data_IF_604379894550
#
_entry.id   IF_604379894550
#
_cell.length_a   1.000
_cell.length_b   1.000
_cell.length_c   1.000
_cell.angle_alpha   90.00
_cell.angle_beta   90.00
_cell.angle_gamma   90.00
#
_symmetry.space_group_name_H-M   'P 1'
#
loop_
_entity.id
_entity.type
_entity.pdbx_description
1 polymer ?
#
# COMPACT_ATOMS: atom_id res chain seq x y z
N UNK A 1 -13.76 -20.74 8.46
CA UNK A 1 -12.64 -19.65 9.39
C UNK A 1 -12.51 -18.36 8.44
N UNK A 2 -12.65 -17.28 8.62
CA UNK A 2 -12.52 -15.90 7.98
C UNK A 2 -10.74 -16.10 7.49
N UNK A 3 -10.34 -16.27 6.72
CA UNK A 3 -9.03 -15.93 6.34
C UNK A 3 -8.71 -14.34 5.69
N UNK A 4 -9.24 -13.49 6.68
CA UNK A 4 -8.31 -11.79 6.80
C UNK A 4 -7.11 -12.05 7.45
N UNK A 5 -6.33 -11.58 6.63
CA UNK A 5 -4.61 -11.28 7.34
C UNK A 5 -4.60 -9.60 7.14
N UNK A 6 -3.94 -8.82 8.35
CA UNK A 6 -3.77 -7.50 7.67
C UNK A 6 -2.00 -7.88 8.42
N UNK A 7 -1.33 -7.37 7.26
CA UNK A 7 -0.28 -7.46 7.48
C UNK A 7 0.79 -6.02 6.79
N UNK A 8 1.82 -5.63 7.29
CA UNK A 8 2.69 -3.98 6.43
C UNK A 8 3.34 -4.96 5.44
N UNK A 9 3.50 -4.29 4.28
CA UNK A 9 4.00 -4.13 2.98
C UNK A 9 5.53 -4.95 3.63
N UNK A 10 6.44 -4.31 4.63
CA UNK A 10 7.54 -5.24 5.60
C UNK A 10 7.57 -6.46 5.60
N UNK A 11 6.46 -7.20 6.12
CA UNK A 11 6.27 -8.63 6.20
C UNK A 11 6.43 -9.09 4.74
N UNK A 12 5.54 -8.50 3.82
CA UNK A 12 5.70 -8.93 2.52
C UNK A 12 6.15 -8.24 0.92
N UNK A 13 7.31 -7.88 1.06
CA UNK A 13 8.32 -6.78 0.43
C UNK A 13 7.34 -7.13 -1.30
N UNK A 14 7.72 -8.36 -1.36
CA UNK A 14 7.10 -8.90 -2.72
C UNK A 14 6.01 -8.51 -3.04
N UNK A 15 4.74 -8.07 -2.48
CA UNK A 15 3.34 -7.48 -3.10
C UNK A 15 3.63 -5.97 -3.54
N UNK A 16 4.75 -4.98 -3.11
CA UNK A 16 4.91 -3.90 -3.39
C UNK A 16 4.50 -3.61 -4.72
N UNK A 17 4.27 -4.10 -6.09
CA UNK A 17 3.96 -4.13 -6.96
C UNK A 17 2.50 -3.96 -7.37
N UNK A 18 2.17 -5.50 -6.69
CA UNK A 18 0.26 -5.52 -6.62
C UNK A 18 -0.12 -4.83 -5.84
N UNK A 19 0.43 -4.24 -4.96
CA UNK A 19 -0.21 -2.74 -3.60
C UNK A 19 -0.47 -1.66 -4.53
N UNK A 20 0.69 -1.45 -5.28
CA UNK A 20 0.67 -0.44 -5.90
C UNK A 20 -0.42 0.25 -6.98
N UNK A 21 -0.32 -0.86 -7.66
CA UNK A 21 -1.51 -1.35 -9.07
C UNK A 21 -3.11 -1.51 -8.13
N UNK A 22 -3.21 -2.03 -6.92
CA UNK A 22 -4.21 -2.23 -6.46
C UNK A 22 -4.24 -0.51 -5.88
N UNK A 23 -3.53 -0.06 -5.08
CA UNK A 23 -4.24 1.65 -4.62
C UNK A 23 -4.28 2.29 -5.86
N UNK A 24 -3.22 2.10 -7.09
CA UNK A 24 -4.06 3.48 -8.30
C UNK A 24 -6.02 2.82 -8.61
N UNK A 25 -5.87 1.22 -8.38
CA UNK A 25 -6.97 1.10 -9.11
C UNK A 25 -8.16 1.38 -8.06
N UNK A 26 -7.96 1.75 -6.90
CA UNK A 26 -9.07 2.61 -6.00
C UNK A 26 -9.21 4.05 -5.94
N UNK A 27 -7.90 5.09 -6.35
CA UNK A 27 -7.84 6.38 -6.19
C UNK A 27 -7.47 6.70 -7.50
N UNK A 28 -7.07 6.27 -8.60
CA UNK A 28 -6.55 7.03 -9.76
C UNK A 28 -5.47 7.57 -9.70
N UNK A 29 -4.90 7.96 -9.14
CA UNK A 29 -3.16 8.19 -8.44
C UNK A 29 -2.23 7.15 -9.45
N UNK A 30 -1.50 7.36 -10.10
CA UNK A 30 -0.40 6.59 -11.03
C UNK A 30 0.30 5.42 -10.15
N UNK A 31 -0.07 4.15 -10.53
CA UNK A 31 0.82 3.57 -10.03
C UNK A 31 2.50 3.75 -9.13
N UNK A 32 3.06 4.38 -10.05
CA UNK A 32 3.96 4.51 -10.07
C UNK A 32 4.53 5.35 -8.55
N UNK A 33 3.64 6.25 -8.37
CA UNK A 33 3.53 7.11 -7.00
C UNK A 33 3.59 6.37 -6.09
N UNK A 34 2.73 5.44 -5.98
CA UNK A 34 2.37 4.85 -4.74
C UNK A 34 3.80 3.41 -4.60
N UNK A 35 4.14 3.19 -6.01
CA UNK A 35 5.38 2.78 -5.98
C UNK A 35 6.75 2.68 -4.93
N UNK A 36 6.78 4.26 -5.53
CA UNK A 36 8.18 5.13 -5.17
C UNK A 36 7.88 5.52 -3.28
N UNK A 37 6.67 5.42 -2.97
CA UNK A 37 6.47 5.89 -1.68
C UNK A 37 6.74 4.27 -0.98
N UNK A 38 6.14 3.18 -1.15
CA UNK A 38 6.29 1.85 -0.92
C UNK A 38 7.59 1.58 -0.94
N UNK A 39 8.80 1.91 -1.69
CA UNK A 39 9.52 1.49 -1.72
C UNK A 39 10.94 2.51 -0.88
N UNK A 40 10.19 4.02 -0.53
CA UNK A 40 10.71 4.77 0.83
C UNK A 40 10.39 3.91 2.36
N UNK A 41 9.34 3.77 2.40
CA UNK A 41 8.96 2.64 3.48
C UNK A 41 9.62 1.50 3.61
N UNK A 42 9.90 0.77 2.41
CA UNK A 42 10.63 -0.76 2.32
C UNK A 42 11.98 -0.14 2.47
N UNK A 43 12.39 0.64 2.37
CA UNK A 43 14.19 1.52 2.59
C UNK A 43 14.44 1.55 3.99
N UNK A 44 13.23 1.61 4.68
CA UNK A 44 13.50 2.27 6.00
C UNK A 44 13.73 4.16 6.29
N UNK A 45 13.42 4.70 5.25
CA UNK A 45 13.49 6.29 4.36
C UNK A 45 12.21 7.32 5.07
N UNK A 46 11.28 6.45 5.40
CA UNK A 46 10.31 6.75 6.39
C UNK A 46 9.69 5.81 7.38
N UNK A 47 8.95 6.28 8.54
CA UNK A 47 7.87 5.44 8.88
C UNK A 47 6.64 5.66 8.94
N UNK A 48 6.29 6.25 7.58
CA UNK A 48 5.09 6.16 6.95
C UNK A 48 4.70 5.05 6.21
N UNK A 49 3.93 3.66 7.12
CA UNK A 49 3.24 2.68 6.92
C UNK A 49 2.38 2.19 6.17
N UNK A 50 2.61 1.41 4.94
CA UNK A 50 1.80 0.67 3.76
C UNK A 50 1.07 -0.43 4.88
N UNK A 51 -0.31 -0.60 4.69
CA UNK A 51 -0.92 -1.92 5.70
C UNK A 51 -2.12 -2.62 4.47
N UNK A 52 -2.11 -3.97 4.08
CA UNK A 52 -2.60 -4.25 3.40
C UNK A 52 -3.87 -5.75 3.82
N UNK A 53 -4.92 -5.51 4.19
CA UNK A 53 -5.67 -6.71 3.92
C UNK A 53 -5.36 -7.89 3.25
N UNK A 54 -4.87 -9.46 3.48
CA UNK A 54 -5.25 -10.19 2.41
C UNK A 54 -6.70 -11.09 2.70
N UNK A 55 -7.39 -11.42 2.07
CA UNK A 55 -8.62 -12.79 1.93
C UNK A 55 -7.76 -13.81 1.14
N UNK A 56 -7.05 -14.48 1.83
CA UNK A 56 -6.43 -15.98 0.85
C UNK A 56 -5.09 -15.15 0.58
N UNK A 57 -4.61 -14.85 -0.67
CA UNK A 57 -3.91 -14.05 -1.37
C UNK A 57 -4.20 -12.99 -2.05
N UNK A 58 -5.91 -12.61 -2.27
CA UNK A 58 -6.16 -11.34 -2.90
C UNK A 58 -6.18 -10.23 -1.62
N UNK A 59 -5.35 -9.19 -2.02
CA UNK A 59 -5.77 -7.86 -1.53
C UNK A 59 -7.13 -7.57 -1.39
N UNK A 60 -8.14 -7.35 -0.39
CA UNK A 60 -9.53 -6.45 -0.36
C UNK A 60 -9.38 -5.41 0.51
N UNK A 61 -8.43 -4.97 1.47
CA UNK A 61 -8.47 -3.61 1.32
C UNK A 61 -7.09 -3.04 1.99
N UNK A 62 -6.90 -1.60 2.21
CA UNK A 62 -5.53 -0.96 2.47
C UNK A 62 -5.02 -0.03 2.99
N UNK A 63 -4.62 0.36 3.71
CA UNK A 63 -4.48 1.76 4.37
C UNK A 63 -2.97 2.49 4.14
N UNK A 64 -2.62 3.37 3.23
CA UNK A 64 -1.62 4.31 3.37
C UNK A 64 -1.72 5.32 4.55
N UNK A 65 -0.68 5.21 5.35
CA UNK A 65 -0.68 6.58 5.85
C UNK A 65 0.86 6.68 5.51
N UNK A 66 0.63 8.17 4.78
CA UNK A 66 1.82 9.09 3.90
C UNK A 66 1.35 10.58 4.28
N UNK A 67 2.66 11.20 4.09
CA UNK A 67 3.12 12.58 4.35
C UNK A 67 1.79 13.43 3.77
N UNK A 68 1.48 13.34 2.49
CA UNK A 68 0.65 14.07 1.38
C UNK A 68 -0.41 13.01 1.10
N UNK A 69 -1.56 13.10 1.05
CA UNK A 69 -2.70 12.32 0.64
C UNK A 69 -3.02 12.47 -0.90
N UNK A 70 -1.92 12.61 -1.77
CA UNK A 70 -2.20 12.92 -3.34
C UNK A 70 -3.67 13.83 -3.74
N UNK A 71 -4.41 14.62 -2.70
CA UNK A 71 -5.61 15.47 -2.67
C UNK A 71 -5.19 16.91 -2.80
N UNK A 72 -5.54 17.81 -3.66
CA UNK A 72 -5.64 18.82 -3.78
C UNK A 72 -7.02 19.20 -2.51
N UNK A 73 -6.78 19.32 -1.23
CA UNK A 73 -7.41 19.54 -0.56
C UNK A 73 -7.50 21.42 -0.25
N UNK A 74 -8.89 22.22 -1.34
CA UNK A 74 -8.78 23.54 -1.34
C UNK A 74 -9.05 24.11 0.18
#
# INVERSE_FOLDING_TARGET
MNNYRIITLRERPELVAIAAEWFHSKWGVPAEAYLECMKAYLSGKTEYGWYICLYDESIVAGLGVIENDFHDRK
#
